data_IF_101732263914
#
_entry.id   IF_101732263914
#
_cell.length_a   1.000
_cell.length_b   1.000
_cell.length_c   1.000
_cell.angle_alpha   90.00
_cell.angle_beta   90.00
_cell.angle_gamma   90.00
#
_symmetry.space_group_name_H-M   'P 1'
#
loop_
_entity.id
_entity.type
_entity.pdbx_description
1 polymer ?
#
# COMPACT_ATOMS: atom_id res chain seq x y z
N UNK A 1 2.12 20.78 23.62
CA UNK A 1 1.84 20.39 25.13
C UNK A 1 1.11 18.96 24.48
N UNK A 2 1.87 18.30 25.65
CA UNK A 2 1.90 16.89 25.97
C UNK A 2 0.67 16.09 26.22
N UNK A 3 0.14 15.50 24.89
CA UNK A 3 -0.82 14.47 25.30
C UNK A 3 -0.90 12.73 25.81
N UNK A 4 -1.22 12.40 26.17
CA UNK A 4 -1.54 10.69 26.93
C UNK A 4 -2.48 10.29 26.62
N UNK A 5 -3.10 9.34 26.69
CA UNK A 5 -4.22 7.84 26.45
C UNK A 5 -4.72 8.75 28.10
N UNK A 6 -5.97 7.93 28.44
CA UNK A 6 -6.95 7.84 28.92
C UNK A 6 -6.20 6.53 30.06
N UNK A 7 -5.75 5.71 29.42
CA UNK A 7 -4.68 4.39 30.30
C UNK A 7 -3.43 4.57 30.66
N UNK A 8 -2.96 5.27 29.97
CA UNK A 8 -1.57 6.21 30.60
C UNK A 8 -1.90 6.93 31.48
N UNK A 9 -2.33 7.94 31.60
CA UNK A 9 -2.87 8.67 32.69
C UNK A 9 -3.70 8.45 34.03
N UNK A 10 -4.07 7.27 34.03
CA UNK A 10 -4.33 6.29 34.85
C UNK A 10 -4.13 5.84 35.38
N UNK A 11 -2.59 5.31 34.81
CA UNK A 11 -1.29 4.92 35.49
C UNK A 11 -0.90 5.99 36.46
N UNK A 12 -0.23 7.04 35.31
CA UNK A 12 0.83 8.01 35.83
C UNK A 12 0.31 8.87 36.95
N UNK A 13 -1.26 9.06 37.34
CA UNK A 13 -1.67 10.04 37.85
C UNK A 13 -2.19 9.18 38.89
N UNK A 14 -2.16 7.56 39.16
CA UNK A 14 -2.87 6.79 39.99
C UNK A 14 -3.91 6.99 40.21
N UNK A 15 -5.16 7.32 38.98
CA UNK A 15 -6.31 7.79 39.39
C UNK A 15 -7.39 6.68 38.22
N UNK A 16 -7.97 6.41 39.04
CA UNK A 16 -9.08 5.10 38.30
C UNK A 16 -9.65 5.88 36.52
N UNK A 17 -9.94 5.03 36.04
CA UNK A 17 -10.45 5.37 34.01
C UNK A 17 -11.94 6.24 35.01
N UNK A 18 -12.47 5.53 35.45
CA UNK A 18 -13.77 6.06 35.89
C UNK A 18 -14.10 7.15 36.19
N UNK A 19 -13.21 7.78 37.12
CA UNK A 19 -13.12 9.29 37.31
C UNK A 19 -12.73 10.28 36.54
N UNK A 20 -11.57 9.65 36.15
CA UNK A 20 -11.51 10.36 34.40
C UNK A 20 -12.30 10.70 33.82
N UNK A 21 -13.44 9.88 32.93
CA UNK A 21 -14.14 9.91 32.52
C UNK A 21 -15.47 10.66 33.25
N UNK A 22 -15.51 10.76 34.61
CA UNK A 22 -16.54 11.48 35.17
C UNK A 22 -16.00 12.83 35.22
N UNK A 23 -14.85 13.49 35.09
CA UNK A 23 -14.32 14.72 34.55
C UNK A 23 -14.20 15.24 32.94
N UNK A 24 -14.32 14.55 32.48
CA UNK A 24 -14.40 14.70 31.08
C UNK A 24 -15.75 14.80 31.13
N UNK A 25 -17.08 14.05 31.42
CA UNK A 25 -18.29 14.42 31.64
C UNK A 25 -18.67 15.60 32.18
N UNK A 26 -17.53 16.38 33.26
CA UNK A 26 -17.94 17.44 33.53
C UNK A 26 -17.57 18.98 33.23
N UNK A 27 -16.89 18.34 32.12
CA UNK A 27 -16.09 19.71 31.29
C UNK A 27 -14.90 19.73 31.70
N UNK A 28 -14.68 19.37 33.09
CA UNK A 28 -13.28 19.72 33.63
C UNK A 28 -12.28 19.49 32.95
N UNK A 29 -11.65 18.47 31.79
CA UNK A 29 -11.10 18.38 31.33
C UNK A 29 -11.81 17.54 29.35
N UNK A 30 -10.76 18.11 28.70
CA UNK A 30 -11.65 17.89 27.11
C UNK A 30 -10.79 16.60 26.67
N UNK A 31 -11.67 15.37 26.37
CA UNK A 31 -10.54 14.29 25.31
C UNK A 31 -10.83 14.93 23.69
N UNK A 32 -9.64 14.68 23.87
CA UNK A 32 -9.33 14.67 21.84
C UNK A 32 -9.91 13.82 21.25
N UNK A 33 -9.75 13.84 19.84
CA UNK A 33 -10.81 12.96 18.92
C UNK A 33 -9.85 11.19 18.51
N UNK A 34 -8.46 11.90 18.81
CA UNK A 34 -8.14 10.08 19.21
C UNK A 34 -8.42 9.80 20.63
N UNK A 35 -8.72 10.62 21.34
CA UNK A 35 -8.80 10.00 22.71
C UNK A 35 -7.84 10.39 23.77
N UNK A 36 -7.21 11.08 23.51
CA UNK A 36 -6.00 11.49 24.47
C UNK A 36 -6.65 12.92 25.39
N UNK A 37 -5.86 13.36 25.96
CA UNK A 37 -6.29 14.10 27.14
C UNK A 37 -4.66 14.70 27.61
N UNK A 38 -4.74 16.09 27.91
CA UNK A 38 -4.06 16.97 28.32
C UNK A 38 -2.91 16.59 29.40
N UNK A 39 -1.97 16.58 28.88
CA UNK A 39 -1.06 16.45 30.53
C UNK A 39 -0.96 17.47 31.48
N UNK A 40 -0.95 18.78 31.15
CA UNK A 40 -1.56 19.60 31.55
C UNK A 40 -2.83 20.01 32.74
N UNK A 41 -3.90 19.30 32.31
CA UNK A 41 -5.21 19.14 32.52
C UNK A 41 -5.25 18.34 33.73
N UNK A 42 -4.66 17.13 33.34
CA UNK A 42 -4.30 16.07 34.42
C UNK A 42 -3.57 16.45 35.13
N UNK A 43 -2.64 16.76 35.48
CA UNK A 43 -1.57 17.66 36.26
C UNK A 43 -2.49 18.76 37.22
N UNK A 44 -3.09 19.92 37.06
CA UNK A 44 -3.91 20.59 37.25
C UNK A 44 -4.80 20.10 38.01
N UNK A 45 -5.49 19.02 37.89
CA UNK A 45 -6.74 17.93 38.67
C UNK A 45 -6.43 16.61 39.71
N UNK A 46 -5.13 16.48 38.96
CA UNK A 46 -4.69 15.37 39.68
C UNK A 46 -3.33 15.07 40.53
N UNK A 47 -2.55 16.36 39.69
CA UNK A 47 -1.59 16.18 40.15
C UNK A 47 -0.77 16.28 41.81
N UNK A 48 -2.05 16.64 42.52
CA UNK A 48 -1.85 16.71 44.15
C UNK A 48 -1.48 14.73 44.82
N UNK A 49 -1.85 13.92 43.71
CA UNK A 49 -1.87 12.50 43.86
C UNK A 49 -0.57 11.97 44.52
N UNK A 50 0.30 12.79 43.08
CA UNK A 50 1.92 12.08 43.04
C UNK A 50 2.97 12.96 42.74
N UNK A 51 4.45 12.67 43.36
CA UNK A 51 5.06 13.98 42.93
C UNK A 51 5.36 13.93 41.39
N UNK A 52 5.13 15.61 41.11
CA UNK A 52 5.17 16.72 39.94
C UNK A 52 6.70 15.68 39.40
N UNK A 53 7.68 16.10 40.24
CA UNK A 53 9.09 15.17 39.54
C UNK A 53 8.72 14.10 38.69
N UNK A 54 8.34 13.18 38.98
CA UNK A 54 7.79 11.92 38.95
C UNK A 54 7.41 11.66 37.37
N UNK A 55 6.24 12.38 37.70
CA UNK A 55 5.12 12.67 36.06
C UNK A 55 5.67 13.11 35.28
N UNK A 56 6.69 14.38 35.17
CA UNK A 56 7.69 14.61 34.10
C UNK A 56 8.55 13.94 33.40
N UNK A 57 9.30 12.92 34.20
CA UNK A 57 10.19 12.24 33.73
C UNK A 57 9.47 10.73 33.66
N UNK A 58 8.10 10.64 33.42
CA UNK A 58 7.44 9.59 32.98
C UNK A 58 7.22 9.98 31.55
N UNK A 59 6.41 11.18 31.78
CA UNK A 59 5.87 11.61 30.10
C UNK A 59 7.01 12.21 29.14
N UNK A 60 8.33 12.72 29.82
CA UNK A 60 9.44 12.67 28.60
C UNK A 60 10.08 10.92 28.32
N UNK A 61 9.85 10.19 29.19
CA UNK A 61 10.36 8.95 28.69
C UNK A 61 9.80 8.34 27.90
N UNK A 62 7.93 8.31 27.50
CA UNK A 62 7.16 8.20 27.05
C UNK A 62 7.27 8.92 25.59
N UNK A 63 7.25 10.05 25.70
CA UNK A 63 7.24 10.84 24.52
C UNK A 63 8.80 10.27 23.38
N UNK A 64 9.59 10.25 24.51
CA UNK A 64 11.12 9.65 24.03
C UNK A 64 10.90 7.85 23.22
N UNK A 65 10.03 7.20 23.87
CA UNK A 65 9.96 6.13 23.33
C UNK A 65 8.95 6.07 21.84
N UNK A 66 7.83 7.05 21.93
CA UNK A 66 6.74 7.30 20.70
C UNK A 66 7.75 7.90 19.81
N UNK A 67 8.66 8.07 19.66
CA UNK A 67 9.67 8.89 19.03
C UNK A 67 10.72 8.07 18.33
N UNK A 68 10.78 6.50 19.04
CA UNK A 68 11.98 5.93 18.42
C UNK A 68 11.07 4.39 17.73
N UNK A 69 9.55 4.38 18.09
CA UNK A 69 8.51 3.23 17.37
C UNK A 69 7.90 3.97 16.47
N UNK A 70 7.93 5.58 15.82
CA UNK A 70 7.62 5.96 14.61
C UNK A 70 9.15 5.51 13.77
N UNK A 71 10.25 5.69 14.19
CA UNK A 71 11.65 5.66 13.18
C UNK A 71 11.38 4.32 13.43
N UNK A 72 10.77 3.09 14.09
CA UNK A 72 11.08 2.06 13.55
C UNK A 72 9.67 1.31 12.56
N UNK A 73 8.43 2.05 12.60
CA UNK A 73 8.07 1.93 11.92
C UNK A 73 7.74 2.29 10.11
N UNK A 74 8.97 3.10 9.80
CA UNK A 74 9.24 3.87 8.73
C UNK A 74 10.19 3.19 8.11
N UNK A 75 11.34 2.82 8.83
CA UNK A 75 12.12 1.55 8.06
C UNK A 75 11.59 0.77 7.54
N UNK A 76 10.76 -0.27 8.25
CA UNK A 76 10.18 -1.66 7.52
C UNK A 76 9.18 -1.14 6.43
N UNK A 77 8.29 0.33 6.10
CA UNK A 77 7.67 0.12 5.29
C UNK A 77 8.19 0.90 3.64
N UNK A 78 9.23 1.29 4.25
CA UNK A 78 10.01 1.92 2.92
C UNK A 78 10.80 0.78 2.56
N UNK A 79 11.42 -0.21 3.02
CA UNK A 79 11.61 -1.52 2.30
C UNK A 79 10.71 -2.45 1.73
N UNK A 80 9.45 -2.57 1.98
CA UNK A 80 8.38 -2.89 1.29
C UNK A 80 8.16 -2.72 0.15
N UNK A 81 8.03 -1.25 0.18
CA UNK A 81 7.95 -0.18 -1.11
C UNK A 81 9.12 -0.13 -2.15
N UNK A 82 10.48 -0.64 -1.68
CA UNK A 82 11.37 -0.66 -2.54
C UNK A 82 11.55 -2.12 -3.32
N UNK A 83 10.71 -3.14 -2.59
CA UNK A 83 10.51 -4.12 -2.95
C UNK A 83 9.21 -4.65 -3.72
N UNK A 84 8.00 -3.53 -3.70
CA UNK A 84 7.27 -4.09 -4.21
C UNK A 84 7.58 -3.20 -5.74
N UNK A 85 8.01 -1.99 -5.64
CA UNK A 85 8.56 -1.50 -7.07
C UNK A 85 9.50 -2.22 -8.02
N UNK A 86 10.51 -2.94 -7.48
CA UNK A 86 11.34 -3.89 -8.05
C UNK A 86 10.55 -5.16 -8.95
N UNK A 87 9.16 -5.63 -7.77
CA UNK A 87 8.42 -6.77 -8.72
C UNK A 87 7.63 -5.80 -9.49
N UNK A 88 7.01 -4.31 -9.46
CA UNK A 88 6.65 -4.02 -10.68
C UNK A 88 7.07 -3.91 -11.70
N UNK A 89 8.45 -3.49 -11.56
CA UNK A 89 9.00 -3.13 -13.08
C UNK A 89 9.80 -4.85 -13.59
N UNK A 90 9.98 -6.09 -12.46
CA UNK A 90 10.18 -6.94 -13.30
C UNK A 90 8.88 -7.75 -13.97
N UNK A 91 7.53 -7.72 -13.76
CA UNK A 91 6.51 -7.60 -14.40
C UNK A 91 6.27 -6.73 -15.26
N UNK A 92 6.19 -5.68 -15.47
CA UNK A 92 6.68 -4.74 -16.50
C UNK A 92 7.22 -5.15 -18.16
N UNK A 93 8.67 -5.93 -17.76
CA UNK A 93 10.06 -6.88 -18.11
C UNK A 93 9.17 -7.31 -18.61
N UNK A 94 8.18 -8.19 -18.34
CA UNK A 94 7.94 -9.84 -18.98
C UNK A 94 6.63 -9.38 -19.73
N UNK A 95 5.70 -8.36 -18.99
CA UNK A 95 5.11 -8.37 -20.51
C UNK A 95 5.21 -7.82 -21.99
N UNK A 96 6.44 -6.64 -21.55
CA UNK A 96 6.77 -6.20 -22.96
C UNK A 96 7.37 -7.59 -23.37
N UNK A 97 8.44 -8.33 -23.15
CA UNK A 97 8.72 -9.63 -23.85
C UNK A 97 7.54 -10.57 -24.58
N UNK A 98 6.32 -10.73 -23.57
CA UNK A 98 5.18 -11.54 -24.21
C UNK A 98 4.82 -11.11 -25.64
N UNK A 99 4.55 -9.22 -25.05
CA UNK A 99 3.59 -8.86 -26.02
C UNK A 99 4.88 -8.60 -27.29
N UNK A 100 6.40 -8.63 -27.29
CA UNK A 100 7.12 -8.84 -28.53
C UNK A 100 6.82 -10.06 -29.29
N UNK A 101 6.48 -11.11 -28.35
CA UNK A 101 6.67 -12.68 -28.95
C UNK A 101 5.05 -12.80 -29.63
N UNK A 102 4.25 -12.27 -29.28
CA UNK A 102 2.90 -12.37 -29.61
C UNK A 102 2.62 -11.58 -31.21
N UNK A 103 3.53 -10.48 -30.67
CA UNK A 103 3.25 -10.29 -32.33
C UNK A 103 4.58 -10.25 -33.42
N UNK A 104 5.68 -11.49 -32.77
CA UNK A 104 6.74 -12.21 -33.73
C UNK A 104 5.33 -13.24 -34.41
N UNK A 105 4.47 -13.68 -33.52
CA UNK A 105 3.42 -15.01 -33.93
C UNK A 105 2.82 -15.04 -34.51
N UNK A 106 2.00 -13.18 -34.61
CA UNK A 106 1.26 -12.70 -35.40
C UNK A 106 1.52 -12.57 -36.89
N UNK A 107 2.97 -12.03 -37.27
CA UNK A 107 3.48 -11.97 -38.01
C UNK A 107 3.81 -13.38 -38.65
N UNK A 108 4.23 -14.05 -38.28
CA UNK A 108 4.78 -15.51 -38.94
C UNK A 108 3.21 -16.13 -39.28
N UNK A 109 2.19 -16.34 -38.51
CA UNK A 109 0.84 -16.75 -39.12
C UNK A 109 -0.15 -15.69 -40.02
N UNK A 110 0.76 -14.33 -40.14
CA UNK A 110 -0.28 -13.86 -41.18
C UNK A 110 1.01 -14.08 -42.95
N UNK A 111 2.48 -13.86 -42.38
CA UNK A 111 3.19 -15.13 -43.81
C UNK A 111 2.64 -16.07 -43.94
N UNK A 112 2.74 -17.09 -42.83
CA UNK A 112 2.33 -18.52 -43.64
C UNK A 112 0.94 -18.20 -44.53
N UNK A 113 -0.21 -17.61 -43.44
CA UNK A 113 -1.37 -17.47 -44.73
C UNK A 113 -1.39 -17.22 -46.25
N UNK A 114 -0.76 -16.20 -46.08
CA UNK A 114 -0.22 -15.13 -47.58
C UNK A 114 0.18 -16.26 -48.63
N UNK A 115 1.09 -17.31 -48.00
CA UNK A 115 1.93 -18.51 -48.72
C UNK A 115 0.86 -19.15 -48.74
N UNK A 116 0.26 -20.00 -48.51
CA UNK A 116 -0.81 -20.69 -48.43
C UNK A 116 -2.00 -20.32 -49.71
N UNK A 117 -2.21 -18.76 -49.81
CA UNK A 117 -3.37 -18.15 -50.20
C UNK A 117 -2.20 -18.44 -51.89
N UNK A 118 -1.21 -17.33 -51.89
CA UNK A 118 -0.67 -17.78 -52.87
C UNK A 118 -0.32 -18.98 -54.01
N UNK A 119 -0.01 -20.20 -52.73
CA UNK A 119 -0.57 -21.55 -53.74
C UNK A 119 -1.77 -21.66 -54.37
N UNK A 120 -2.49 -21.55 -53.22
CA UNK A 120 -3.99 -22.11 -53.97
C UNK A 120 -4.59 -21.23 -55.42
N UNK A 121 -4.23 -19.57 -55.17
CA UNK A 121 -4.14 -19.26 -56.41
C UNK A 121 -3.65 -19.64 -57.66
N UNK A 122 -2.37 -20.00 -57.29
CA UNK A 122 -1.54 -20.70 -58.17
C UNK A 122 -2.39 -22.07 -59.01
N UNK A 123 -2.29 -23.27 -57.99
CA UNK A 123 -3.05 -24.58 -58.13
C UNK A 123 -4.76 -24.14 -59.00
N UNK A 124 -5.55 -23.22 -59.04
CA UNK A 124 -6.67 -22.72 -59.12
C UNK A 124 -6.79 -22.48 -60.82
N UNK A 125 -5.26 -21.54 -60.95
CA UNK A 125 -4.84 -21.12 -62.07
C UNK A 125 -4.58 -22.17 -63.33
N UNK A 126 -3.37 -23.15 -62.60
CA UNK A 126 -3.25 -24.13 -63.73
C UNK A 126 -4.13 -25.20 -64.11
N UNK A 127 -5.38 -25.78 -63.02
CA UNK A 127 -6.21 -26.59 -63.56
C UNK A 127 -7.38 -25.93 -64.73
N UNK A 128 -7.85 -24.62 -64.49
CA UNK A 128 -8.15 -24.10 -65.48
C UNK A 128 -7.83 -23.61 -66.91
N UNK A 129 -6.46 -23.44 -66.89
CA UNK A 129 -5.57 -23.02 -67.91
C UNK A 129 -5.61 -24.52 -68.62
N UNK A 130 -5.48 -26.04 -67.77
CA UNK A 130 -5.51 -27.35 -68.55
C UNK A 130 -6.74 -27.81 -69.26
N UNK A 131 -7.92 -27.48 -68.78
CA UNK A 131 -9.11 -27.67 -68.83
C UNK A 131 -9.90 -26.97 -70.09
N UNK A 132 -9.69 -25.81 -70.32
CA UNK A 132 -9.75 -24.77 -71.79
C UNK A 132 -8.76 -25.49 -72.74
N UNK A 133 -7.91 -25.90 -72.31
CA UNK A 133 -6.68 -26.13 -73.54
C UNK A 133 -7.09 -27.48 -73.80
N UNK A 134 -7.91 -28.23 -73.07
CA UNK A 134 -8.47 -30.17 -73.56
C UNK A 134 -10.03 -29.22 -74.74
N UNK A 135 -10.21 -28.60 -74.39
CA UNK A 135 -11.44 -28.25 -75.32
C UNK A 135 -11.57 -27.34 -76.43
N UNK A 136 -10.56 -26.49 -76.69
CA UNK A 136 -10.12 -25.92 -77.78
C UNK A 136 -9.22 -26.55 -78.46
N UNK A 137 -8.55 -27.54 -78.34
CA UNK A 137 -7.31 -28.28 -79.31
C UNK A 137 -7.37 -29.33 -80.29
#
# INVERSE_FOLDING_TARGET
MSYISINQASKLFKVSRNTIYARIKKGEITKNIDGTLSVQDMMRLFGNKTDKKVIEKSVTDLLNSTNNIEQLIEQPKNNNEQLLQQQIEQLKTQVEQLEKQLEYVKQNEAWLKQQLDQKLIEHKNHEKKSLLGRLFG
#
